data_IF_445972676983
#
_entry.id   IF_445972676983
#
_cell.length_a   1.000
_cell.length_b   1.000
_cell.length_c   1.000
_cell.angle_alpha   90.00
_cell.angle_beta   90.00
_cell.angle_gamma   90.00
#
_symmetry.space_group_name_H-M   'P 1'
#
loop_
_entity.id
_entity.type
_entity.pdbx_description
1 polymer ?
#
# COMPACT_ATOMS: atom_id res chain seq x y z
N UNK A 1 3.69 10.34 -18.13
CA UNK A 1 3.77 8.91 -17.15
C UNK A 1 5.00 7.93 -17.28
N UNK A 2 5.78 7.45 -18.52
CA UNK A 2 7.01 7.14 -18.53
C UNK A 2 7.72 7.44 -18.00
N UNK A 3 7.90 9.22 -17.80
CA UNK A 3 9.44 9.62 -16.92
C UNK A 3 8.87 9.64 -15.30
N UNK A 4 7.83 9.39 -15.02
CA UNK A 4 7.55 9.68 -13.45
C UNK A 4 7.51 8.45 -13.02
N UNK A 5 6.64 7.36 -13.20
CA UNK A 5 7.10 6.47 -12.86
C UNK A 5 7.85 5.65 -12.17
N UNK A 6 9.17 5.77 -13.38
CA UNK A 6 10.03 4.51 -12.89
C UNK A 6 10.93 5.45 -11.81
N UNK A 7 11.00 6.92 -11.55
CA UNK A 7 11.47 7.61 -10.87
C UNK A 7 10.55 7.63 -9.28
N UNK A 8 9.94 7.63 -9.15
CA UNK A 8 9.00 7.33 -7.82
C UNK A 8 9.23 6.31 -7.61
N UNK A 9 8.79 4.70 -8.42
CA UNK A 9 9.33 3.41 -8.09
C UNK A 9 10.59 3.39 -7.24
N UNK A 10 11.79 4.13 -7.78
CA UNK A 10 12.81 4.02 -7.32
C UNK A 10 12.67 4.26 -6.12
N UNK A 11 12.08 5.66 -5.60
CA UNK A 11 12.14 5.67 -3.87
C UNK A 11 11.27 5.14 -2.91
N UNK A 12 9.61 4.54 -4.01
CA UNK A 12 8.65 4.06 -2.90
C UNK A 12 9.31 2.74 -2.73
N UNK A 13 10.00 1.72 -3.44
CA UNK A 13 10.23 0.36 -4.53
C UNK A 13 10.53 -0.49 -3.06
N UNK A 14 11.02 -0.14 -1.98
CA UNK A 14 11.80 -0.95 -0.69
C UNK A 14 10.67 -1.69 0.55
N UNK A 15 9.49 -0.24 0.29
CA UNK A 15 8.27 -0.35 1.26
C UNK A 15 7.19 -1.06 0.93
N UNK A 16 7.53 -1.39 -0.95
CA UNK A 16 6.02 -1.57 -1.01
C UNK A 16 5.96 -3.32 -1.37
N UNK A 17 4.83 -3.46 -1.09
CA UNK A 17 4.39 -5.74 -1.40
C UNK A 17 4.37 -5.17 -3.12
N UNK A 18 4.42 -6.37 -3.76
CA UNK A 18 4.41 -7.13 -5.07
C UNK A 18 3.20 -7.62 -5.48
N UNK A 19 3.11 -8.42 -4.19
CA UNK A 19 1.56 -9.35 -4.13
C UNK A 19 2.15 -9.79 -2.39
N UNK A 20 1.08 -10.72 -2.51
CA UNK A 20 1.11 -11.49 -1.09
C UNK A 20 2.06 -12.42 -0.80
N UNK A 21 3.69 -13.37 -1.72
CA UNK A 21 4.23 -13.41 -2.03
C UNK A 21 5.46 -13.05 -1.64
N UNK A 22 5.63 -11.74 -2.11
CA UNK A 22 6.62 -10.92 -1.70
C UNK A 22 6.70 -10.44 -0.28
N UNK A 23 5.43 -9.89 -0.05
CA UNK A 23 4.78 -9.77 1.54
C UNK A 23 5.51 -11.27 2.08
N UNK A 24 5.10 -12.17 2.27
CA UNK A 24 5.53 -13.09 3.21
C UNK A 24 7.15 -13.07 2.46
N UNK A 25 7.24 -13.25 1.95
CA UNK A 25 9.01 -13.65 2.12
C UNK A 25 9.71 -12.39 2.48
N UNK A 26 9.68 -11.06 2.42
CA UNK A 26 10.14 -10.03 3.17
C UNK A 26 9.92 -10.18 5.02
N UNK A 27 9.05 -11.03 5.13
CA UNK A 27 8.16 -11.01 6.51
C UNK A 27 8.73 -12.38 7.38
N UNK A 28 9.44 -12.70 6.16
CA UNK A 28 10.29 -14.53 6.93
C UNK A 28 11.52 -14.05 6.47
N UNK A 29 12.09 -13.09 5.65
CA UNK A 29 13.49 -12.23 5.57
C UNK A 29 13.79 -11.17 7.51
N UNK A 30 12.80 -10.64 7.49
CA UNK A 30 12.33 -9.71 8.79
C UNK A 30 12.88 -10.68 10.24
N UNK A 31 11.95 -11.55 9.90
CA UNK A 31 12.00 -12.57 11.21
C UNK A 31 13.23 -13.63 11.15
N UNK A 32 13.62 -14.05 10.33
CA UNK A 32 15.34 -14.52 10.51
C UNK A 32 16.59 -13.50 10.36
N UNK A 33 16.77 -12.39 9.81
CA UNK A 33 17.54 -11.51 10.05
C UNK A 33 18.05 -11.04 11.37
N UNK A 34 18.01 -11.72 12.66
CA UNK A 34 18.07 -12.04 13.98
C UNK A 34 17.60 -13.11 14.48
N UNK A 35 18.35 -14.53 13.86
CA UNK A 35 17.86 -15.28 14.28
C UNK A 35 16.47 -15.81 14.87
N UNK A 36 15.73 -15.17 14.57
CA UNK A 36 14.16 -15.34 15.12
C UNK A 36 14.07 -14.41 16.24
N UNK A 37 14.67 -13.86 16.62
CA UNK A 37 14.95 -12.55 18.07
C UNK A 37 13.92 -11.26 17.48
N UNK A 38 13.53 -10.88 16.46
CA UNK A 38 12.85 -9.55 16.05
C UNK A 38 11.44 -9.88 16.71
N UNK A 39 11.17 -10.68 16.71
CA UNK A 39 9.34 -10.85 17.30
C UNK A 39 9.55 -11.32 18.65
N UNK A 40 9.05 -10.12 19.76
CA UNK A 40 8.74 -10.45 20.84
C UNK A 40 7.32 -11.17 21.25
N UNK A 41 7.20 -11.72 22.53
CA UNK A 41 5.57 -12.34 22.89
C UNK A 41 5.37 -11.41 23.08
N UNK A 42 5.16 -9.72 23.24
CA UNK A 42 4.21 -8.70 23.12
C UNK A 42 4.28 -7.99 21.98
N UNK A 43 5.45 -8.13 20.49
CA UNK A 43 4.65 -7.70 19.19
C UNK A 43 3.56 -7.89 18.51
N UNK A 44 3.15 -6.57 18.81
CA UNK A 44 1.47 -7.41 17.71
C UNK A 44 1.60 -6.46 16.13
N UNK A 45 0.88 -7.32 15.66
CA UNK A 45 0.80 -6.84 13.81
C UNK A 45 -0.32 -5.36 14.27
N UNK A 46 0.06 -4.27 13.29
CA UNK A 46 -0.90 -3.12 12.74
C UNK A 46 -1.14 -3.42 11.33
N UNK A 47 -2.45 -3.73 11.05
CA UNK A 47 -2.67 -4.01 9.75
C UNK A 47 -3.96 -2.27 9.80
N UNK A 48 -3.70 -1.67 9.13
CA UNK A 48 -4.19 -0.75 8.39
C UNK A 48 -4.91 -0.06 6.90
N UNK A 49 -6.30 -0.83 6.99
CA UNK A 49 -6.68 -0.41 5.14
C UNK A 49 -7.37 1.01 5.35
N UNK A 50 -6.73 1.45 3.59
CA UNK A 50 -7.82 3.19 3.63
C UNK A 50 -8.80 2.72 2.98
N UNK A 51 -10.01 3.30 3.34
CA UNK A 51 -11.41 2.85 2.97
C UNK A 51 -11.36 4.11 1.64
N UNK A 52 -12.18 3.94 0.18
CA UNK A 52 -12.40 4.64 -0.48
C UNK A 52 -11.38 5.93 -0.87
N UNK A 53 -10.41 5.35 -0.80
CA UNK A 53 -9.42 6.53 -0.75
C UNK A 53 -9.46 7.16 -2.20
N UNK A 54 -8.99 6.62 -3.10
CA UNK A 54 -8.92 7.54 -4.87
C UNK A 54 -9.93 8.04 -5.24
N UNK A 55 -11.34 7.96 -4.22
CA UNK A 55 -12.31 9.09 -4.60
C UNK A 55 -12.23 10.06 -3.26
N UNK A 56 -12.07 10.06 -2.48
CA UNK A 56 -12.17 10.82 -1.11
C UNK A 56 -11.42 11.84 -1.13
N UNK A 57 -9.89 12.08 -1.83
CA UNK A 57 -9.18 12.96 -1.91
C UNK A 57 -9.48 14.01 -2.69
N UNK A 58 -9.46 15.34 -2.53
CA UNK A 58 -10.01 16.69 -3.18
C UNK A 58 -8.55 16.98 -4.17
N UNK A 59 -8.67 17.45 -5.57
CA UNK A 59 -7.51 17.73 -6.29
C UNK A 59 -6.63 18.26 -5.46
N UNK A 60 -6.79 19.58 -5.09
CA UNK A 60 -5.98 20.29 -4.16
C UNK A 60 -4.99 19.54 -3.33
N UNK A 61 -5.54 18.47 -2.47
CA UNK A 61 -5.11 18.05 -1.74
C UNK A 61 -3.84 17.06 -2.57
N UNK A 62 -4.12 16.15 -3.29
CA UNK A 62 -3.54 15.32 -4.07
C UNK A 62 -2.15 15.98 -4.94
N UNK A 63 -2.51 17.37 -5.39
CA UNK A 63 -1.46 18.63 -6.00
C UNK A 63 -0.85 19.09 -4.85
N UNK A 64 -0.96 19.33 -3.61
CA UNK A 64 0.21 19.52 -2.56
C UNK A 64 0.63 18.60 -2.21
N UNK A 65 0.29 17.02 -2.18
CA UNK A 65 1.16 15.93 -1.26
C UNK A 65 1.89 15.88 -3.06
N UNK A 66 1.63 16.23 -4.29
CA UNK A 66 2.41 16.05 -4.97
C UNK A 66 3.68 16.71 -5.20
N UNK A 67 3.26 17.98 -4.83
CA UNK A 67 4.52 19.68 -4.87
C UNK A 67 5.22 18.58 -3.71
N UNK A 68 4.77 18.36 -2.36
CA UNK A 68 5.60 18.17 -1.17
C UNK A 68 6.64 17.47 -1.78
N UNK A 69 6.15 15.96 -2.80
CA UNK A 69 6.73 14.57 -3.02
C UNK A 69 8.16 15.70 -3.86
N UNK A 70 7.56 16.25 -5.08
CA UNK A 70 8.71 17.07 -6.37
C UNK A 70 9.82 17.28 -5.43
N UNK A 71 9.47 18.38 -4.18
CA UNK A 71 10.54 18.92 -3.37
C UNK A 71 10.71 18.46 -2.68
N UNK A 72 10.76 17.45 -1.94
CA UNK A 72 11.57 16.27 -0.93
C UNK A 72 11.94 15.62 -1.87
N UNK A 73 12.26 14.96 -3.05
CA UNK A 73 13.07 13.60 -3.65
C UNK A 73 13.39 14.20 -5.11
N UNK A 74 13.05 15.11 -5.71
CA UNK A 74 13.72 15.57 -6.76
C UNK A 74 14.96 16.80 -6.73
N UNK A 75 15.99 16.35 -7.05
CA UNK A 75 16.94 17.09 -7.06
C UNK A 75 17.10 18.12 -7.99
N UNK A 76 16.50 17.27 -9.70
CA UNK A 76 16.92 17.92 -10.50
C UNK A 76 15.65 18.89 -10.93
N UNK A 77 15.89 20.32 -11.33
CA UNK A 77 14.91 21.19 -11.65
C UNK A 77 13.94 20.47 -13.24
N UNK A 78 14.04 19.53 -13.86
CA UNK A 78 13.93 19.24 -15.06
C UNK A 78 13.57 17.41 -14.66
N UNK A 79 12.43 17.66 -15.30
CA UNK A 79 12.05 16.00 -16.09
C UNK A 79 11.99 15.63 -16.96
N UNK A 80 12.94 15.21 -18.37
CA UNK A 80 13.02 15.05 -19.51
C UNK A 80 12.62 16.33 -20.17
N UNK A 81 13.00 17.75 -19.93
CA UNK A 81 13.08 19.11 -20.49
C UNK A 81 11.89 19.80 -20.01
N UNK A 82 11.43 18.99 -19.06
CA UNK A 82 9.95 19.68 -18.94
C UNK A 82 9.87 20.50 -17.35
N UNK A 83 9.71 21.49 -16.86
CA UNK A 83 10.32 22.11 -15.62
C UNK A 83 9.45 21.40 -14.61
N UNK A 84 9.40 21.58 -13.20
CA UNK A 84 8.54 20.95 -12.18
C UNK A 84 7.40 21.83 -12.30
N UNK A 85 7.65 23.00 -12.79
CA UNK A 85 6.46 24.17 -12.44
C UNK A 85 5.40 23.85 -13.59
N UNK A 86 5.60 23.25 -15.05
CA UNK A 86 5.36 22.76 -16.16
C UNK A 86 4.15 21.44 -15.67
N UNK A 87 5.34 20.55 -15.19
CA UNK A 87 4.34 19.61 -14.70
C UNK A 87 3.74 19.14 -13.70
N UNK A 88 3.77 20.34 -12.83
CA UNK A 88 2.51 20.37 -11.64
C UNK A 88 1.25 21.33 -12.37
N UNK A 89 1.56 22.06 -13.33
CA UNK A 89 0.59 22.63 -13.60
C UNK A 89 -0.19 21.49 -14.87
N UNK A 90 0.34 20.68 -15.33
CA UNK A 90 -0.54 19.80 -16.21
C UNK A 90 -1.12 18.58 -15.58
N UNK A 91 -0.26 18.34 -14.22
CA UNK A 91 -0.91 17.47 -13.50
C UNK A 91 -2.48 17.95 -12.98
N UNK A 92 -2.22 19.26 -12.50
CA UNK A 92 -3.45 20.18 -12.51
C UNK A 92 -4.66 20.04 -13.24
N UNK A 93 -4.06 20.40 -14.42
CA UNK A 93 -5.54 20.61 -15.86
C UNK A 93 -5.74 19.02 -15.94
N UNK A 94 -5.06 17.77 -15.79
CA UNK A 94 -5.35 16.88 -15.73
C UNK A 94 -6.41 16.27 -14.73
N UNK A 95 -6.08 16.85 -13.50
CA UNK A 95 -7.17 16.57 -12.35
C UNK A 95 -8.61 17.16 -13.09
N UNK A 96 -8.48 18.49 -12.74
CA UNK A 96 -9.83 19.42 -13.10
C UNK A 96 -10.13 19.21 -13.96
N UNK A 97 -9.97 18.19 -15.21
CA UNK A 97 -10.85 17.67 -16.51
C UNK A 97 -11.05 16.50 -17.01
N UNK A 98 -10.75 15.66 -15.75
CA UNK A 98 -11.49 13.93 -15.45
C UNK A 98 -12.99 14.47 -15.61
N UNK A 99 -13.31 13.64 -16.71
CA UNK A 99 -14.79 13.30 -17.48
C UNK A 99 -15.28 12.11 -17.14
N UNK A 100 -16.09 12.03 -16.73
CA UNK A 100 -17.12 10.70 -17.01
C UNK A 100 -18.56 10.40 -17.38
N UNK A 101 -19.17 9.48 -18.48
CA UNK A 101 -20.23 9.50 -18.50
C UNK A 101 -21.35 8.84 -18.31
N UNK A 102 -22.83 8.84 -17.28
CA UNK A 102 -23.31 8.01 -17.05
C UNK A 102 -24.61 8.72 -16.97
N UNK A 103 -25.39 7.80 -17.22
CA UNK A 103 -27.17 7.45 -17.25
C UNK A 103 -27.22 9.00 -18.15
N UNK A 104 -26.42 9.28 -19.28
CA UNK A 104 -26.51 9.96 -20.55
C UNK A 104 -26.38 11.20 -20.27
N UNK A 105 -25.48 11.34 -19.19
CA UNK A 105 -25.01 12.78 -18.40
C UNK A 105 -23.67 12.67 -18.78
N UNK A 106 -22.22 13.95 -18.83
CA UNK A 106 -21.37 14.44 -18.60
C UNK A 106 -21.37 15.00 -16.76
N UNK A 107 -20.36 14.17 -16.21
CA UNK A 107 -19.86 14.17 -15.11
C UNK A 107 -18.61 14.63 -14.66
N UNK A 108 -18.13 15.38 -14.08
CA UNK A 108 -17.02 15.77 -14.02
C UNK A 108 -16.46 15.51 -12.22
N UNK A 109 -14.97 14.69 -12.37
CA UNK A 109 -14.51 14.49 -10.82
C UNK A 109 -14.45 15.87 -9.88
N UNK A 110 -14.82 15.55 -9.00
CA UNK A 110 -14.32 16.84 -8.33
C UNK A 110 -13.28 16.77 -7.05
N UNK A 111 -13.65 15.42 -7.02
CA UNK A 111 -12.70 14.66 -5.98
C UNK A 111 -11.84 13.58 -6.78
N UNK A 112 -10.36 12.67 -6.68
CA UNK A 112 -9.87 11.50 -6.56
C UNK A 112 -9.92 11.53 -8.17
N UNK A 113 -10.44 10.44 -8.83
CA UNK A 113 -10.13 10.23 -10.39
C UNK A 113 -10.30 8.57 -10.60
N UNK A 114 -10.61 8.64 -11.95
CA UNK A 114 -10.34 7.03 -12.20
C UNK A 114 -9.24 5.92 -12.31
N UNK A 115 -9.44 5.30 -11.49
CA UNK A 115 -8.25 4.40 -11.00
C UNK A 115 -7.62 3.60 -12.13
N UNK A 116 -8.23 3.38 -13.04
CA UNK A 116 -7.57 2.69 -14.53
C UNK A 116 -6.74 3.41 -14.57
N UNK A 117 -6.33 4.61 -14.51
CA UNK A 117 -5.80 5.48 -15.25
C UNK A 117 -4.14 5.41 -14.28
N UNK A 118 -3.11 4.67 -15.21
CA UNK A 118 -1.94 4.92 -14.24
C UNK A 118 -1.18 5.87 -14.21
N UNK A 119 -1.91 7.12 -14.41
CA UNK A 119 -1.36 8.36 -14.30
C UNK A 119 -1.93 8.25 -12.42
N UNK A 120 -3.21 8.02 -12.81
CA UNK A 120 -3.91 8.40 -11.06
C UNK A 120 -3.35 7.49 -9.87
N UNK A 121 -2.87 6.31 -10.36
CA UNK A 121 -2.36 4.93 -9.89
C UNK A 121 -0.90 5.73 -9.04
N UNK A 122 -0.52 6.35 -9.88
CA UNK A 122 0.88 7.04 -9.56
C UNK A 122 0.54 8.16 -8.56
N UNK A 123 -0.27 9.37 -8.44
CA UNK A 123 -0.09 10.12 -7.94
C UNK A 123 -1.29 9.69 -6.68
N UNK A 124 -1.81 8.73 -6.85
CA UNK A 124 -2.52 7.96 -5.00
C UNK A 124 -1.18 7.31 -4.37
N UNK A 125 -0.10 6.76 -5.30
CA UNK A 125 0.96 6.24 -4.61
C UNK A 125 2.02 7.13 -4.12
N UNK A 126 2.22 8.09 -4.78
CA UNK A 126 2.99 9.71 -4.18
C UNK A 126 1.99 10.36 -2.85
N UNK A 127 0.92 10.32 -3.06
CA UNK A 127 -0.02 10.71 -1.40
C UNK A 127 0.29 9.72 -0.42
N UNK A 128 -0.46 8.44 -0.57
CA UNK A 128 -0.40 7.63 0.00
C UNK A 128 1.31 7.64 0.83
N UNK A 129 2.56 7.44 0.24
CA UNK A 129 3.50 7.50 0.51
C UNK A 129 3.97 8.94 1.34
N UNK A 130 3.74 9.95 1.33
CA UNK A 130 3.87 11.29 1.83
C UNK A 130 3.10 11.22 3.23
N UNK A 131 1.70 10.22 3.00
CA UNK A 131 1.11 10.38 4.59
C UNK A 131 1.32 9.56 5.49
N UNK A 132 2.35 8.41 4.90
CA UNK A 132 2.59 7.55 6.25
C UNK A 132 4.12 7.58 5.64
N UNK A 133 4.95 8.59 5.84
CA UNK A 133 6.73 8.87 5.80
C UNK A 133 7.17 8.88 7.17
N UNK A 134 6.49 9.39 7.97
CA UNK A 134 6.25 9.87 9.48
C UNK A 134 6.80 8.16 9.98
N UNK A 135 5.26 7.55 9.61
CA UNK A 135 5.23 6.05 10.16
C UNK A 135 5.98 5.40 9.87
N UNK A 136 6.79 5.16 8.79
CA UNK A 136 7.91 4.85 8.17
C UNK A 136 9.11 4.55 8.41
N UNK A 137 9.12 5.72 8.43
CA UNK A 137 10.82 6.14 9.43
C UNK A 137 11.08 5.74 10.84
N UNK A 138 9.77 5.97 11.44
CA UNK A 138 9.92 5.32 12.65
C UNK A 138 9.80 4.03 13.22
N UNK A 139 9.12 3.46 11.92
CA UNK A 139 9.48 1.34 12.22
C UNK A 139 10.34 1.37 12.01
N UNK A 140 11.23 1.59 10.78
CA UNK A 140 12.74 1.45 10.34
C UNK A 140 13.77 1.90 11.17
N UNK A 141 13.72 2.97 12.14
CA UNK A 141 14.48 3.25 13.63
C UNK A 141 13.95 2.12 14.41
N UNK A 142 12.99 1.90 14.59
CA UNK A 142 12.67 0.46 15.66
C UNK A 142 13.37 -0.70 15.33
N UNK A 143 13.95 -0.58 13.96
CA UNK A 143 13.85 -2.20 13.95
C UNK A 143 12.70 -3.17 13.58
N UNK A 144 11.25 -2.04 13.16
CA UNK A 144 9.94 -2.67 13.04
C UNK A 144 10.05 -3.17 11.76
N UNK A 145 9.02 -4.76 11.54
CA UNK A 145 8.64 -4.50 9.68
C UNK A 145 7.56 -3.67 9.83
N UNK A 146 7.83 -3.08 8.13
CA UNK A 146 6.71 -2.02 7.76
C UNK A 146 6.95 -2.42 6.20
N UNK A 147 5.48 -1.96 5.59
CA UNK A 147 5.15 -2.04 4.06
C UNK A 147 3.70 -1.90 3.92
N UNK A 148 3.81 -1.84 2.81
CA UNK A 148 2.33 -1.54 1.57
C UNK A 148 2.09 -2.19 0.59
N UNK A 149 0.89 -2.97 0.54
CA UNK A 149 0.55 -3.24 -0.62
C UNK A 149 -0.76 -2.59 -1.03
N UNK A 150 -0.56 -1.27 -2.23
CA UNK A 150 -1.75 -0.42 -2.55
C UNK A 150 -2.70 0.56 -1.30
N UNK A 151 -3.69 0.18 -0.97
CA UNK A 151 -4.51 0.81 0.36
C UNK A 151 -4.53 0.26 1.34
N UNK A 152 -3.39 -0.55 1.69
CA UNK A 152 -3.32 -1.34 2.74
C UNK A 152 -2.08 -1.47 2.94
N UNK A 153 -1.39 -1.43 4.46
CA UNK A 153 -0.32 -1.41 5.26
C UNK A 153 -0.29 -2.24 6.32
N UNK A 154 0.82 -2.60 6.42
CA UNK A 154 1.49 -3.50 7.80
C UNK A 154 2.57 -3.13 8.18
N UNK A 155 2.31 -2.86 9.97
CA UNK A 155 3.61 -3.32 10.61
C UNK A 155 3.76 -3.76 11.47
N UNK A 156 4.84 -4.15 12.57
CA UNK A 156 4.97 -4.79 13.87
C UNK A 156 5.25 -3.58 14.69
N UNK A 157 4.82 -3.88 16.30
CA UNK A 157 4.63 -2.92 16.92
C UNK A 157 5.47 -3.82 18.13
N UNK A 158 6.47 -3.02 19.05
CA UNK A 158 6.74 -4.04 20.54
C UNK A 158 6.69 -2.94 21.48
N UNK A 159 6.58 -1.69 21.10
CA UNK A 159 6.14 -0.31 22.07
C UNK A 159 4.69 -0.46 23.18
N UNK A 160 4.67 0.34 23.61
CA UNK A 160 3.81 0.60 24.61
C UNK A 160 2.59 1.21 23.54
N UNK A 161 1.07 0.83 24.43
CA UNK A 161 -0.10 1.07 23.25
C UNK A 161 -0.23 2.40 23.27
N UNK A 162 0.24 3.36 24.46
CA UNK A 162 -0.24 4.69 24.30
C UNK A 162 0.46 5.37 23.20
N UNK A 163 1.71 4.57 23.29
CA UNK A 163 3.13 5.65 22.03
C UNK A 163 1.85 5.64 20.20
N UNK A 164 1.61 4.02 20.37
CA UNK A 164 0.77 3.56 19.31
C UNK A 164 -0.07 4.37 18.97
N UNK A 165 -1.32 4.52 20.44
CA UNK A 165 -2.77 5.50 19.96
C UNK A 165 -2.18 6.87 19.67
N UNK A 166 -1.35 7.40 19.81
CA UNK A 166 -0.77 8.74 20.03
C UNK A 166 -0.42 8.81 18.53
N UNK A 167 0.48 8.30 17.74
CA UNK A 167 0.64 7.92 16.12
C UNK A 167 -0.27 7.66 15.29
N UNK A 168 -1.64 7.05 15.81
CA UNK A 168 -2.75 6.62 14.76
C UNK A 168 -3.81 7.71 15.05
N UNK A 169 -3.73 8.72 16.30
CA UNK A 169 -3.91 9.48 16.34
C UNK A 169 -3.74 10.75 15.49
N UNK A 170 -2.49 10.76 15.12
CA UNK A 170 -1.31 11.57 14.58
C UNK A 170 -1.78 11.62 12.90
N UNK A 171 -1.75 10.28 12.33
CA UNK A 171 -2.49 10.31 11.13
C UNK A 171 -3.55 10.42 10.41
N UNK A 172 -4.41 10.04 11.54
CA UNK A 172 -6.08 10.44 11.57
C UNK A 172 -6.38 12.36 11.13
N UNK A 173 -5.33 13.06 12.08
CA UNK A 173 -5.86 14.57 12.36
C UNK A 173 -5.02 14.88 11.34
N UNK A 174 -3.71 14.50 10.90
CA UNK A 174 -2.91 15.29 9.57
C UNK A 174 -3.76 14.84 8.10
N UNK A 175 -4.53 13.36 8.09
CA UNK A 175 -5.19 12.92 6.59
C UNK A 175 -6.72 12.75 6.96
N UNK A 176 -7.18 13.72 7.13
CA UNK A 176 -8.47 14.17 7.43
C UNK A 176 -9.53 13.36 6.60
N UNK A 177 -9.18 13.85 5.24
CA UNK A 177 -9.95 13.29 4.52
C UNK A 177 -9.62 11.64 4.29
N UNK A 178 -8.63 10.93 4.40
CA UNK A 178 -8.91 8.77 4.69
C UNK A 178 -9.52 8.58 6.12
N UNK A 179 -10.33 7.77 5.37
CA UNK A 179 -11.25 6.68 6.49
C UNK A 179 -10.06 5.91 6.55
N UNK A 180 -9.45 5.32 8.04
CA UNK A 180 -9.02 3.50 8.12
C UNK A 180 -9.30 2.85 9.05
N UNK A 181 -9.77 2.00 8.59
CA UNK A 181 -9.94 0.03 9.12
C UNK A 181 -8.61 -0.30 10.00
N UNK A 182 -8.55 0.03 11.10
CA UNK A 182 -7.34 -0.48 11.73
C UNK A 182 -7.28 -2.15 12.45
N UNK A 183 -6.72 -2.58 12.49
CA UNK A 183 -6.36 -4.32 13.80
C UNK A 183 -5.24 -4.26 14.32
N UNK A 184 -5.31 -4.40 15.18
CA UNK A 184 -4.08 -4.34 16.30
C UNK A 184 -4.14 -5.48 16.96
N UNK A 185 -3.60 -6.86 16.25
CA UNK A 185 -3.50 -7.82 17.42
C UNK A 185 -2.00 -8.36 17.10
N UNK A 186 -2.41 -9.83 17.88
CA UNK A 186 -1.28 -10.65 17.73
C UNK A 186 -0.94 -11.76 16.29
N UNK A 187 -2.28 -11.84 16.18
CA UNK A 187 -2.78 -12.09 14.84
C UNK A 187 -3.68 -11.39 13.81
N UNK A 188 -3.14 -11.55 12.84
CA UNK A 188 -3.70 -10.20 11.58
C UNK A 188 -3.96 -11.31 10.82
N UNK A 189 -4.89 -10.81 9.65
CA UNK A 189 -5.18 -11.44 7.95
C UNK A 189 -4.82 -10.00 7.06
N UNK A 190 -3.55 -10.17 6.81
CA UNK A 190 -3.45 -9.36 5.21
C UNK A 190 -3.23 -10.13 4.06
N UNK A 191 -3.63 -9.17 2.55
CA UNK A 191 -4.05 -9.54 1.60
C UNK A 191 -4.52 -11.01 1.40
N UNK A 192 -3.56 -12.56 1.38
CA UNK A 192 -3.84 -13.75 1.44
C UNK A 192 -3.37 -14.02 2.41
N UNK A 193 -2.63 -14.06 3.49
CA UNK A 193 -2.69 -14.54 4.79
C UNK A 193 -2.71 -14.59 5.93
N UNK A 194 -2.76 -15.39 6.45
CA UNK A 194 -2.84 -15.06 8.23
C UNK A 194 -1.20 -15.38 9.00
N UNK A 195 -0.92 -14.55 9.53
CA UNK A 195 0.22 -13.99 10.22
C UNK A 195 -0.08 -14.02 11.93
N UNK A 196 0.75 -14.93 12.61
CA UNK A 196 0.01 -15.03 13.84
C UNK A 196 1.63 -14.92 15.02
N UNK A 197 1.86 -14.04 15.88
CA UNK A 197 3.28 -13.87 16.94
C UNK A 197 2.20 -15.23 17.88
N UNK A 198 2.86 -16.21 17.97
CA UNK A 198 2.90 -16.82 18.92
C UNK A 198 4.08 -16.92 20.21
N UNK A 199 4.39 -15.96 21.27
CA UNK A 199 4.83 -16.05 22.16
C UNK A 199 6.36 -15.89 21.05
N UNK A 200 6.69 -14.60 20.77
CA UNK A 200 8.14 -14.49 19.80
C UNK A 200 8.09 -15.10 18.40
N UNK A 201 7.33 -16.05 18.04
CA UNK A 201 7.91 -17.29 16.91
C UNK A 201 6.80 -16.53 15.85
N UNK A 202 7.28 -16.94 14.58
CA UNK A 202 6.04 -16.30 13.64
C UNK A 202 5.62 -17.75 13.23
N UNK A 203 4.19 -17.49 12.91
CA UNK A 203 3.40 -18.27 12.43
C UNK A 203 2.58 -17.80 11.19
N UNK A 204 2.81 -18.92 10.14
CA UNK A 204 1.61 -18.34 8.92
C UNK A 204 1.24 -19.18 8.14
N UNK A 205 0.01 -18.83 7.87
CA UNK A 205 -0.66 -19.70 6.77
C UNK A 205 -1.58 -19.08 5.58
N UNK A 206 -2.05 -20.24 4.78
CA UNK A 206 -2.69 -19.45 3.51
C UNK A 206 -4.12 -18.74 3.97
N UNK A 207 -4.51 -17.68 3.79
CA UNK A 207 -5.98 -17.48 4.21
C UNK A 207 -6.37 -17.40 3.11
N UNK A 208 -7.48 -18.71 3.22
CA UNK A 208 -8.76 -18.54 2.44
C UNK A 208 -10.02 -17.58 2.69
N UNK A 209 -10.77 -16.39 2.06
CA UNK A 209 -11.71 -16.34 2.29
C UNK A 209 -12.98 -16.95 1.76
N UNK A 210 -13.38 -17.58 2.10
CA UNK A 210 -14.94 -18.19 2.16
C UNK A 210 -15.59 -17.48 1.26
N UNK A 211 -15.95 -15.55 1.13
CA UNK A 211 -16.81 -15.19 0.70
C UNK A 211 -16.14 -14.47 -0.69
N UNK A 212 -14.69 -14.79 -0.94
CA UNK A 212 -14.31 -14.76 -2.16
C UNK A 212 -14.42 -16.08 -2.81
N UNK A 213 -15.43 -16.09 -3.62
CA UNK A 213 -15.38 -17.58 -4.30
C UNK A 213 -14.49 -18.60 -4.63
N UNK A 214 -14.72 -20.04 -3.71
CA UNK A 214 -13.84 -20.75 -3.93
C UNK A 214 -13.53 -21.25 -5.43
N UNK A 215 -12.19 -20.85 -6.11
CA UNK A 215 -12.30 -20.92 -7.38
C UNK A 215 -12.98 -20.74 -8.30
N UNK A 216 -13.84 -19.86 -8.68
CA UNK A 216 -14.81 -19.56 -9.33
C UNK A 216 -14.07 -18.87 -10.46
N UNK A 217 -13.24 -19.95 -12.14
CA UNK A 217 -12.22 -19.51 -12.58
C UNK A 217 -13.46 -18.29 -13.72
N UNK A 218 -12.71 -17.34 -13.24
CA UNK A 218 -13.78 -16.14 -14.15
C UNK A 218 -13.07 -16.15 -15.61
N UNK A 219 -14.12 -16.90 -15.97
CA UNK A 219 -13.61 -16.67 -17.64
C UNK A 219 -14.19 -15.19 -17.98
N UNK A 220 -13.45 -14.02 -17.64
CA UNK A 220 -13.93 -12.78 -18.29
C UNK A 220 -13.25 -12.90 -19.28
N UNK A 221 -13.76 -12.76 -20.46
CA UNK A 221 -13.69 -12.26 -21.60
C UNK A 221 -12.79 -11.00 -21.87
N UNK A 222 -11.44 -10.98 -21.77
CA UNK A 222 -10.51 -10.18 -22.19
C UNK A 222 -9.22 -10.20 -21.57
N UNK A 223 -9.07 -10.90 -20.39
CA UNK A 223 -7.74 -11.16 -19.87
C UNK A 223 -6.99 -12.29 -20.36
N UNK A 224 -5.67 -12.63 -20.45
CA UNK A 224 -5.12 -13.52 -21.11
C UNK A 224 -4.90 -15.09 -20.16
N UNK A 225 -5.02 -16.46 -20.71
CA UNK A 225 -4.89 -17.22 -19.98
C UNK A 225 -3.89 -17.55 -18.86
N UNK A 226 -2.44 -16.42 -19.16
CA UNK A 226 -1.06 -16.75 -18.85
C UNK A 226 -1.26 -16.19 -17.20
N UNK A 227 -2.29 -14.89 -16.95
CA UNK A 227 -2.17 -14.61 -15.61
C UNK A 227 -2.78 -14.97 -14.70
N UNK A 228 -3.80 -16.36 -15.03
CA UNK A 228 -4.74 -17.45 -14.02
C UNK A 228 -3.43 -18.78 -13.21
N UNK A 229 -2.97 -19.24 -14.36
CA UNK A 229 -2.22 -20.28 -14.52
C UNK A 229 -0.85 -20.07 -13.36
N UNK A 230 -0.46 -18.58 -13.56
CA UNK A 230 0.16 -17.84 -12.69
C UNK A 230 -0.05 -17.84 -11.15
N UNK A 231 -1.68 -17.14 -11.04
CA UNK A 231 -2.22 -16.93 -9.55
C UNK A 231 -2.14 -18.02 -8.93
N UNK A 232 -3.04 -19.33 -8.94
CA UNK A 232 -3.38 -20.35 -8.62
C UNK A 232 -1.43 -21.26 -8.22
N UNK A 233 -0.76 -21.26 -9.19
CA UNK A 233 0.32 -21.48 -8.97
C UNK A 233 1.34 -21.14 -8.18
N UNK A 234 1.13 -19.81 -7.61
CA UNK A 234 1.87 -18.91 -6.71
C UNK A 234 0.96 -19.21 -5.47
N UNK A 235 0.11 -19.09 -5.19
CA UNK A 235 -0.59 -19.71 -4.03
C UNK A 235 -0.41 -21.27 -3.38
N UNK A 236 -0.15 -22.19 -4.48
CA UNK A 236 0.22 -23.45 -4.01
C UNK A 236 1.73 -23.34 -3.63
N UNK A 237 2.52 -22.67 -4.62
CA UNK A 237 3.93 -22.41 -4.29
C UNK A 237 4.47 -21.25 -2.82
N UNK A 238 3.41 -20.67 -2.55
CA UNK A 238 3.70 -20.18 -1.10
C UNK A 238 3.25 -20.80 -0.21
N UNK A 239 1.89 -21.99 -0.22
CA UNK A 239 1.48 -22.70 0.76
C UNK A 239 2.51 -23.59 1.17
N UNK A 240 3.06 -24.21 0.29
CA UNK A 240 4.25 -25.18 0.41
C UNK A 240 5.72 -24.29 0.54
N UNK A 241 6.36 -23.33 0.30
CA UNK A 241 7.23 -22.87 0.30
C UNK A 241 7.36 -22.27 1.85
N UNK A 242 6.74 -20.94 2.38
CA UNK A 242 6.06 -20.39 3.28
C UNK A 242 5.15 -20.06 4.09
N UNK A 243 4.57 -21.17 3.95
CA UNK A 243 3.76 -21.23 5.14
C UNK A 243 3.91 -22.18 6.10
N UNK A 244 4.31 -22.43 7.31
CA UNK A 244 4.55 -23.40 8.01
C UNK A 244 3.10 -23.91 8.73
N UNK A 245 2.82 -25.52 8.02
CA UNK A 245 1.55 -26.03 9.07
C UNK A 245 1.80 -26.78 10.29
N UNK A 246 1.21 -26.73 11.13
CA UNK A 246 1.40 -27.38 11.88
C UNK A 246 1.46 -29.10 11.72
#
# INVERSE_FOLDING_TARGET
EQSLRPMIQAFISSNIFRNGTDFIQKLNQYFEDDNGKRLRPTTKFVAIKILNFPHMVSHDVMLNAFQDFLRDYIIVPEIENLSLGKIFRLTSVFLHNNRFYYNNKIYRFVKGGPISLPFMETLTNMYLFQCFKSLAKTTVLKNEFYGRYKDQIIFTWTGQFDQLNSILKTIRTENINLKFDINIASNVRFLNAYIENQHGILYSRVDHNSAMQPYTLPYVIGHSKVSYSHWFRLALIRAVRYCTSV
#
